data_IF_417318457869
#
_entry.id   IF_417318457869
#
_cell.length_a   1.000
_cell.length_b   1.000
_cell.length_c   1.000
_cell.angle_alpha   90.00
_cell.angle_beta   90.00
_cell.angle_gamma   90.00
#
_symmetry.space_group_name_H-M   'P 1'
#
loop_
_entity.id
_entity.type
_entity.pdbx_description
1 polymer ?
#
# COMPACT_ATOMS: atom_id res chain seq x y z
N UNK A 1 10.49 26.25 3.58
CA UNK A 1 9.65 25.24 3.61
C UNK A 1 9.58 23.97 5.11
N UNK A 2 8.49 24.09 5.51
CA UNK A 2 8.04 23.64 6.79
C UNK A 2 8.58 22.42 7.26
N UNK A 3 9.19 21.30 6.64
CA UNK A 3 10.26 20.28 6.49
C UNK A 3 11.45 20.36 6.51
N UNK A 4 11.75 22.07 6.61
CA UNK A 4 13.23 21.95 6.43
C UNK A 4 14.27 22.04 7.63
N UNK A 5 13.66 22.00 8.61
CA UNK A 5 14.55 21.84 10.26
C UNK A 5 14.47 20.50 10.11
N UNK A 6 13.81 19.53 9.89
CA UNK A 6 13.98 18.08 9.95
C UNK A 6 15.03 17.42 9.08
N UNK A 7 15.14 17.90 7.88
CA UNK A 7 15.99 17.86 6.95
C UNK A 7 17.42 18.29 7.39
N UNK A 8 17.59 19.31 8.05
CA UNK A 8 19.06 20.19 8.35
C UNK A 8 19.14 18.98 9.71
N UNK A 9 18.67 18.57 10.98
CA UNK A 9 18.84 17.61 11.91
C UNK A 9 18.81 16.58 11.14
N UNK A 10 18.53 15.96 10.00
CA UNK A 10 18.76 14.82 9.69
C UNK A 10 20.32 14.41 8.94
N UNK A 11 20.41 15.59 8.01
CA UNK A 11 21.64 15.77 7.48
C UNK A 11 23.29 16.11 9.02
N UNK A 12 22.51 16.51 9.90
CA UNK A 12 23.33 16.47 11.32
C UNK A 12 24.18 15.26 11.81
N UNK A 13 22.72 14.96 12.04
CA UNK A 13 22.56 13.17 12.38
C UNK A 13 23.43 12.28 11.43
N UNK A 14 23.69 12.23 9.88
CA UNK A 14 24.42 11.78 9.02
C UNK A 14 25.92 11.61 8.73
N UNK A 15 25.88 13.27 8.90
CA UNK A 15 27.33 13.70 8.78
C UNK A 15 28.36 13.41 10.27
N UNK A 16 27.81 14.09 11.28
CA UNK A 16 28.56 14.35 13.10
C UNK A 16 27.61 13.03 13.96
N UNK A 17 26.87 12.38 13.75
CA UNK A 17 26.21 11.68 14.39
C UNK A 17 25.73 12.29 15.93
N UNK A 18 24.98 11.61 16.75
CA UNK A 18 24.30 12.20 18.28
C UNK A 18 25.66 11.07 19.32
N UNK A 19 26.23 12.24 19.92
CA UNK A 19 27.18 11.16 21.14
C UNK A 19 25.94 11.17 22.43
N UNK A 20 26.35 10.11 22.77
CA UNK A 20 25.63 9.53 24.06
C UNK A 20 26.78 8.79 24.62
N UNK A 21 26.95 8.99 26.14
CA UNK A 21 28.34 8.83 27.03
C UNK A 21 29.27 9.52 25.75
N UNK A 22 30.75 7.88 26.26
CA UNK A 22 31.63 8.28 25.46
C UNK A 22 31.77 6.98 23.65
N UNK A 23 30.27 7.43 23.10
CA UNK A 23 30.06 6.85 21.90
C UNK A 23 29.33 7.66 21.03
N UNK A 24 29.48 7.74 19.59
CA UNK A 24 29.15 8.42 18.87
C UNK A 24 28.35 7.56 17.60
N UNK A 25 27.20 7.80 17.25
CA UNK A 25 25.97 6.80 16.73
C UNK A 25 25.98 7.97 15.56
N UNK A 26 26.47 7.46 14.25
CA UNK A 26 25.52 7.94 12.91
C UNK A 26 24.15 6.78 12.51
N UNK A 27 23.71 7.66 12.16
CA UNK A 27 21.93 7.37 11.27
C UNK A 27 22.37 8.09 10.24
N UNK A 28 21.55 6.93 9.24
CA UNK A 28 20.99 7.80 7.65
C UNK A 28 19.03 7.70 8.59
N UNK A 29 18.31 8.42 6.94
CA UNK A 29 16.62 8.08 7.00
C UNK A 29 16.72 6.52 6.15
N UNK A 30 16.07 5.83 6.56
CA UNK A 30 15.68 4.50 6.08
C UNK A 30 15.03 4.29 5.30
N UNK A 31 13.51 5.08 5.43
CA UNK A 31 12.05 5.22 4.47
C UNK A 31 11.38 6.43 5.39
N UNK A 32 10.31 6.65 4.31
CA UNK A 32 9.34 8.02 4.88
C UNK A 32 7.90 7.38 4.88
N UNK A 33 7.59 6.49 5.85
CA UNK A 33 5.73 6.32 6.12
C UNK A 33 5.14 7.31 5.54
N UNK A 34 4.00 7.11 4.62
CA UNK A 34 2.84 7.89 4.47
C UNK A 34 1.93 7.42 3.58
N UNK A 35 0.77 7.76 3.65
CA UNK A 35 -0.44 7.13 3.15
C UNK A 35 -0.17 7.72 1.67
N UNK A 36 -1.11 7.27 0.68
CA UNK A 36 -0.51 7.44 -1.12
C UNK A 36 -0.05 9.05 -1.05
N UNK A 37 -1.20 9.66 -0.68
CA UNK A 37 -1.15 11.24 -1.04
C UNK A 37 -0.44 11.66 -0.66
N UNK A 38 0.52 11.73 0.74
CA UNK A 38 1.14 12.06 1.78
C UNK A 38 2.91 11.93 1.10
N UNK A 39 2.79 10.37 0.61
CA UNK A 39 4.17 9.66 0.15
C UNK A 39 4.78 10.48 -1.12
N UNK A 40 3.44 10.23 -2.35
CA UNK A 40 3.77 11.45 -3.08
C UNK A 40 4.21 12.82 -3.00
N UNK A 41 3.15 13.75 -2.27
CA UNK A 41 3.56 14.63 -2.09
C UNK A 41 5.10 15.17 -1.51
N UNK A 42 5.40 14.32 -0.71
CA UNK A 42 6.97 14.12 -0.15
C UNK A 42 7.90 13.88 -0.93
N UNK A 43 7.98 12.61 -1.98
CA UNK A 43 8.39 12.48 -2.94
C UNK A 43 8.73 13.34 -3.71
N UNK A 44 7.61 14.96 -4.13
CA UNK A 44 7.58 15.47 -5.75
C UNK A 44 6.88 14.83 -6.78
N UNK A 45 6.27 13.50 -6.08
CA UNK A 45 5.40 13.39 -7.49
C UNK A 45 3.69 13.43 -7.75
N UNK A 46 3.37 13.71 -8.57
CA UNK A 46 2.08 13.92 -8.87
C UNK A 46 0.88 13.17 -7.99
N UNK A 47 0.17 13.90 -7.18
CA UNK A 47 -1.02 13.19 -6.07
C UNK A 47 -2.17 12.99 -7.10
N UNK A 48 -2.01 12.06 -8.40
CA UNK A 48 -3.61 11.72 -9.17
C UNK A 48 -2.87 10.94 -9.63
N UNK A 49 -4.04 9.77 -9.10
CA UNK A 49 -3.51 8.23 -9.18
C UNK A 49 -4.78 7.59 -10.83
N UNK A 50 -5.29 8.64 -11.33
CA UNK A 50 -6.24 8.47 -12.26
C UNK A 50 -5.51 7.54 -14.01
N UNK A 51 -4.16 8.12 -13.96
CA UNK A 51 -3.61 7.86 -14.97
C UNK A 51 -1.97 7.57 -15.16
N UNK A 52 -1.63 7.68 -13.87
CA UNK A 52 0.30 7.51 -13.73
C UNK A 52 0.02 6.89 -12.29
N UNK A 53 1.70 5.93 -12.60
CA UNK A 53 2.49 5.18 -11.92
C UNK A 53 3.79 5.81 -11.18
N UNK A 54 4.03 6.38 -10.51
CA UNK A 54 4.80 6.96 -9.78
C UNK A 54 6.17 5.96 -9.44
N UNK A 55 5.73 4.71 -9.33
CA UNK A 55 7.12 3.92 -8.49
C UNK A 55 7.69 3.19 -9.85
N UNK A 56 7.17 3.24 -10.89
CA UNK A 56 7.40 2.52 -12.03
C UNK A 56 8.09 3.76 -13.52
N UNK A 57 8.87 3.00 -14.22
CA UNK A 57 9.00 3.44 -15.42
C UNK A 57 8.25 2.99 -15.95
N UNK A 58 6.99 2.85 -16.24
CA UNK A 58 6.02 2.61 -17.19
C UNK A 58 4.70 3.12 -17.33
N UNK A 59 3.49 3.56 -17.99
CA UNK A 59 2.60 3.93 -18.57
C UNK A 59 1.19 3.08 -17.68
N UNK A 60 -0.14 3.62 -16.94
CA UNK A 60 -1.11 2.60 -16.17
C UNK A 60 -1.70 1.70 -17.09
N UNK A 61 -1.19 1.91 -18.39
CA UNK A 61 -1.91 1.24 -19.57
C UNK A 61 -0.81 -0.39 -19.40
N UNK A 62 0.09 -0.06 -19.22
CA UNK A 62 1.74 -1.12 -19.86
C UNK A 62 1.54 -1.94 -18.04
N UNK A 63 1.27 -1.13 -16.74
CA UNK A 63 1.45 -2.00 -15.95
C UNK A 63 0.01 -2.79 -15.48
N UNK A 64 -1.01 -2.66 -16.21
CA UNK A 64 -2.37 -3.23 -15.84
C UNK A 64 -2.19 -4.37 -16.81
N UNK A 65 -1.13 -4.53 -17.51
CA UNK A 65 -1.01 -6.03 -18.40
C UNK A 65 0.50 -6.66 -17.52
N UNK A 66 0.79 -6.16 -17.38
CA UNK A 66 1.89 -6.85 -16.17
C UNK A 66 1.76 -7.54 -14.74
N UNK A 67 2.16 -9.04 -14.75
CA UNK A 67 1.83 -9.50 -13.99
C UNK A 67 2.67 -10.44 -12.97
N UNK A 68 4.35 -9.89 -13.72
CA UNK A 68 5.85 -10.45 -12.94
C UNK A 68 6.31 -9.36 -12.96
N UNK A 69 7.15 -9.04 -11.59
CA UNK A 69 7.85 -8.19 -10.96
C UNK A 69 9.15 -8.59 -12.48
N UNK A 70 9.03 -9.56 -12.86
CA UNK A 70 10.26 -8.92 -13.72
C UNK A 70 10.43 -8.51 -15.06
N UNK A 71 8.93 -8.54 -15.21
CA UNK A 71 8.61 -7.55 -16.55
C UNK A 71 8.08 -6.17 -16.24
N UNK A 72 8.29 -5.64 -14.97
CA UNK A 72 8.17 -4.15 -14.51
C UNK A 72 9.33 -3.69 -14.47
N UNK A 73 9.68 -2.72 -14.92
CA UNK A 73 11.12 -1.68 -15.13
C UNK A 73 10.53 -0.74 -13.90
N UNK A 74 11.45 -0.78 -12.46
CA UNK A 74 11.23 0.33 -11.67
C UNK A 74 11.87 1.34 -11.55
N UNK A 75 11.25 2.47 -11.34
CA UNK A 75 12.02 3.79 -10.90
C UNK A 75 13.81 4.10 -10.43
N UNK A 76 14.58 4.18 -11.06
CA UNK A 76 15.62 4.36 -10.46
C UNK A 76 16.28 5.66 -9.93
N UNK A 77 16.89 6.24 -8.93
CA UNK A 77 17.64 7.49 -8.84
C UNK A 77 18.32 7.51 -9.88
N UNK A 78 18.74 7.02 -10.98
CA UNK A 78 19.69 8.06 -12.24
C UNK A 78 18.39 8.25 -12.61
N UNK A 79 17.46 7.51 -13.52
CA UNK A 79 16.34 7.94 -14.48
C UNK A 79 15.22 8.91 -13.54
N UNK A 80 15.25 8.93 -12.40
CA UNK A 80 14.45 10.13 -11.95
C UNK A 80 15.27 11.82 -11.88
N UNK A 81 16.80 11.42 -11.38
CA UNK A 81 17.07 12.59 -12.00
C UNK A 81 17.35 13.13 -13.18
N UNK A 82 17.16 12.32 -13.99
CA UNK A 82 17.23 12.58 -15.88
C UNK A 82 15.87 13.13 -15.92
N UNK A 83 14.94 12.86 -15.07
CA UNK A 83 13.55 13.50 -15.76
C UNK A 83 13.39 14.99 -14.92
N UNK A 84 13.64 14.44 -13.45
CA UNK A 84 13.82 16.11 -12.70
C UNK A 84 14.68 17.00 -13.70
N UNK A 85 16.06 16.88 -14.30
CA UNK A 85 16.41 17.66 -15.00
C UNK A 85 15.95 18.02 -16.62
N UNK A 86 15.18 17.67 -17.25
CA UNK A 86 13.93 17.25 -17.85
C UNK A 86 13.15 18.27 -17.67
N UNK A 87 12.46 18.38 -16.69
CA UNK A 87 11.57 19.07 -16.22
C UNK A 87 11.88 20.24 -16.16
N UNK A 88 13.16 20.54 -15.52
CA UNK A 88 13.92 22.35 -15.26
C UNK A 88 13.80 22.94 -16.65
N UNK A 89 13.98 22.24 -17.74
CA UNK A 89 14.12 22.32 -18.99
C UNK A 89 13.34 22.71 -19.92
N UNK A 90 12.01 22.02 -19.78
CA UNK A 90 10.83 22.36 -20.31
C UNK A 90 9.61 22.19 -19.32
N UNK A 91 8.91 23.12 -18.78
CA UNK A 91 7.88 22.95 -18.37
C UNK A 91 6.62 22.68 -18.76
N UNK A 92 6.59 22.08 -20.11
CA UNK A 92 5.10 21.54 -20.73
C UNK A 92 5.39 20.33 -20.42
N UNK A 93 6.38 19.58 -20.02
CA UNK A 93 6.79 18.10 -19.81
C UNK A 93 6.28 17.80 -18.10
N UNK A 94 5.87 18.64 -17.51
CA UNK A 94 5.32 19.08 -15.91
C UNK A 94 4.64 17.81 -15.17
N UNK A 95 4.22 17.05 -16.05
CA UNK A 95 3.31 15.73 -15.69
C UNK A 95 3.62 14.51 -16.52
N UNK A 96 4.24 14.41 -17.46
CA UNK A 96 4.88 13.14 -18.33
C UNK A 96 5.40 11.99 -17.71
N UNK A 97 6.18 12.51 -16.61
CA UNK A 97 6.50 11.16 -15.96
C UNK A 97 6.44 11.09 -14.79
N UNK A 98 5.10 12.02 -14.17
CA UNK A 98 4.52 11.63 -12.78
C UNK A 98 5.47 12.01 -11.81
N UNK A 99 6.14 13.30 -11.99
CA UNK A 99 7.31 13.88 -11.40
C UNK A 99 6.94 15.52 -11.29
N UNK A 100 6.83 16.29 -10.65
CA UNK A 100 6.51 17.48 -10.37
C UNK A 100 7.91 18.79 -9.87
N UNK A 101 8.79 17.63 -8.91
CA UNK A 101 9.69 18.73 -8.61
C UNK A 101 10.73 17.08 -7.99
N UNK A 102 12.07 17.48 -7.83
CA UNK A 102 13.08 17.03 -7.00
C UNK A 102 12.73 16.55 -5.74
N UNK A 103 12.34 15.50 -4.91
CA UNK A 103 12.09 15.78 -3.56
C UNK A 103 13.17 16.59 -2.56
N UNK A 104 12.94 17.24 -1.69
CA UNK A 104 14.16 17.61 -0.95
C UNK A 104 14.95 16.66 0.02
N UNK A 105 14.36 15.84 0.26
CA UNK A 105 14.64 14.26 1.17
C UNK A 105 15.66 13.19 0.07
N UNK A 106 15.78 14.09 -1.13
CA UNK A 106 17.00 12.89 -2.06
C UNK A 106 18.19 13.50 -0.95
N UNK A 107 19.24 12.72 -1.18
CA UNK A 107 20.42 12.58 -0.22
C UNK A 107 21.56 11.30 -0.51
N UNK A 108 22.51 11.14 -0.28
CA UNK A 108 23.73 10.04 -0.89
C UNK A 108 22.80 8.60 0.11
N UNK A 109 22.52 8.85 0.72
CA UNK A 109 21.86 7.82 2.26
C UNK A 109 20.31 7.60 1.79
N UNK A 110 19.37 8.58 1.18
CA UNK A 110 18.23 8.03 0.57
C UNK A 110 17.44 8.58 -0.29
N UNK A 111 17.22 7.90 -1.55
CA UNK A 111 16.26 8.44 -2.26
C UNK A 111 15.03 7.93 -2.13
N UNK A 112 14.18 8.71 -2.90
CA UNK A 112 12.39 8.49 -2.75
C UNK A 112 11.90 7.71 -3.69
N UNK A 113 12.37 6.98 -4.82
CA UNK A 113 12.41 6.07 -5.31
C UNK A 113 12.20 4.83 -4.86
N UNK A 114 12.83 4.61 -3.85
CA UNK A 114 12.99 2.93 -2.61
C UNK A 114 12.87 3.74 -1.39
N UNK A 115 12.91 5.04 -1.04
CA UNK A 115 12.46 5.27 0.28
C UNK A 115 11.19 5.58 0.89
N UNK A 116 10.43 5.25 -0.11
CA UNK A 116 9.00 5.62 -0.09
C UNK A 116 7.81 4.06 -0.41
N UNK A 117 7.63 3.24 0.90
CA UNK A 117 7.26 2.25 1.10
C UNK A 117 5.62 2.55 0.78
N UNK A 118 4.75 1.24 -0.13
CA UNK A 118 3.76 1.70 -0.39
C UNK A 118 2.92 1.57 1.14
N UNK A 119 1.50 2.19 0.96
CA UNK A 119 0.63 1.73 2.30
C UNK A 119 -0.42 0.72 2.29
N UNK A 120 0.49 -0.33 2.61
CA UNK A 120 -0.69 -1.65 3.04
C UNK A 120 -2.37 -1.63 3.28
N UNK A 121 -2.55 -0.69 4.33
CA UNK A 121 -4.08 -0.10 4.69
C UNK A 121 -4.71 0.15 3.18
N UNK A 122 -4.02 1.25 3.22
CA UNK A 122 -5.11 1.79 1.96
C UNK A 122 -4.96 1.12 0.42
N UNK A 123 -3.74 0.65 0.27
CA UNK A 123 -3.34 -0.49 -1.12
C UNK A 123 -3.91 -2.36 -1.01
N UNK A 124 -3.80 -2.22 -0.20
CA UNK A 124 -4.34 -3.77 0.25
C UNK A 124 -5.73 -3.91 1.24
N UNK A 125 -5.52 -3.24 1.93
CA UNK A 125 -6.79 -3.48 3.19
C UNK A 125 -7.94 -2.60 2.43
N UNK A 126 -8.13 -1.71 2.07
CA UNK A 126 -9.17 -0.67 1.95
C UNK A 126 -9.23 -0.65 0.07
N UNK A 127 -7.97 -1.19 -0.40
CA UNK A 127 -8.10 -1.36 -2.25
C UNK A 127 -8.25 -2.59 -2.34
N UNK A 128 -7.75 -3.46 -2.75
CA UNK A 128 -7.57 -5.06 -3.13
C UNK A 128 -8.44 -5.93 -2.30
N UNK A 129 -8.36 -6.09 -1.04
CA UNK A 129 -8.58 -7.40 -0.26
C UNK A 129 -9.87 -7.13 -0.11
N UNK A 130 -10.53 -6.03 -0.18
CA UNK A 130 -12.24 -6.00 -0.15
C UNK A 130 -12.97 -6.67 -1.30
N UNK A 131 -12.29 -6.42 -2.13
CA UNK A 131 -12.61 -7.06 -3.53
C UNK A 131 -12.33 -8.43 -4.01
N UNK A 132 -11.26 -9.08 -3.72
CA UNK A 132 -11.25 -10.97 -3.86
C UNK A 132 -12.11 -10.90 -2.97
N UNK A 133 -11.97 -10.53 -1.90
CA UNK A 133 -13.08 -11.42 -0.92
C UNK A 133 -14.59 -11.49 -0.78
N UNK A 134 -14.82 -10.03 -1.84
CA UNK A 134 -16.10 -9.80 -2.40
C UNK A 134 -16.52 -11.38 -3.45
N UNK A 135 -15.48 -11.53 -4.25
CA UNK A 135 -15.70 -12.53 -5.83
C UNK A 135 -15.73 -13.81 -4.61
N UNK A 136 -15.08 -13.79 -4.16
CA UNK A 136 -14.56 -15.61 -3.73
C UNK A 136 -15.87 -16.11 -2.72
N UNK A 137 -16.41 -14.67 -1.53
CA UNK A 137 -17.84 -15.46 -1.07
C UNK A 137 -18.85 -14.69 -2.06
N UNK A 138 -18.44 -13.91 -2.99
CA UNK A 138 -20.05 -14.30 -4.19
C UNK A 138 -20.17 -16.19 -4.95
N UNK A 139 -18.79 -16.10 -5.06
CA UNK A 139 -18.87 -17.50 -5.62
C UNK A 139 -19.18 -18.73 -4.73
N UNK A 140 -19.19 -18.20 -3.58
CA UNK A 140 -19.48 -19.50 -3.14
C UNK A 140 -20.80 -19.80 -2.39
N UNK A 141 -21.56 -18.23 -2.39
CA UNK A 141 -22.67 -18.08 -2.03
C UNK A 141 -23.64 -17.90 -2.80
N UNK A 142 -23.66 -17.84 -4.40
CA UNK A 142 -24.36 -18.01 -5.62
C UNK A 142 -23.79 -18.64 -6.33
N UNK A 143 -22.64 -19.45 -6.62
CA UNK A 143 -22.53 -20.27 -7.95
C UNK A 143 -22.32 -21.74 -7.26
N UNK A 144 -21.72 -22.09 -6.28
CA UNK A 144 -21.74 -23.64 -5.79
C UNK A 144 -22.70 -23.26 -4.23
N UNK A 145 -23.35 -22.13 -4.07
CA UNK A 145 -24.21 -21.95 -2.68
C UNK A 145 -23.95 -23.63 -1.46
N UNK A 146 -22.35 -23.32 -1.52
CA UNK A 146 -21.69 -23.88 -0.60
C UNK A 146 -21.71 -23.55 1.18
N UNK A 147 -22.00 -22.12 1.03
CA UNK A 147 -22.04 -21.12 2.47
C UNK A 147 -23.43 -20.69 1.98
N UNK A 148 -24.28 -19.82 2.81
CA UNK A 148 -25.19 -19.18 2.84
C UNK A 148 -24.35 -17.67 3.72
N UNK A 149 -25.42 -16.61 2.87
CA UNK A 149 -25.25 -15.32 3.42
C UNK A 149 -25.50 -14.73 5.30
N UNK A 150 -26.66 -15.78 5.31
CA UNK A 150 -26.96 -15.68 7.04
C UNK A 150 -26.36 -16.42 7.60
N UNK A 151 -25.42 -17.63 7.09
CA UNK A 151 -24.67 -18.10 7.57
C UNK A 151 -23.17 -17.60 8.09
N UNK A 152 -22.93 -17.10 6.89
CA UNK A 152 -21.81 -16.11 6.90
C UNK A 152 -21.61 -14.91 8.11
N UNK A 153 -22.62 -14.04 8.01
CA UNK A 153 -22.93 -12.91 8.85
C UNK A 153 -23.17 -13.50 10.08
N UNK A 154 -24.26 -14.64 10.64
CA UNK A 154 -24.14 -15.14 11.73
C UNK A 154 -23.04 -15.20 12.26
N UNK A 155 -22.04 -15.97 11.64
CA UNK A 155 -20.39 -16.27 11.95
C UNK A 155 -19.67 -14.89 12.43
N UNK A 156 -19.67 -13.86 11.48
CA UNK A 156 -19.20 -13.02 12.27
C UNK A 156 -20.06 -12.04 13.41
N UNK A 157 -21.21 -12.72 13.34
CA UNK A 157 -22.16 -11.69 14.39
C UNK A 157 -21.42 -12.74 16.01
N UNK A 158 -21.18 -13.89 15.76
CA UNK A 158 -21.06 -14.76 17.11
C UNK A 158 -19.96 -14.98 16.78
N UNK A 159 -18.67 -14.70 16.57
CA UNK A 159 -17.45 -15.24 16.47
C UNK A 159 -17.04 -14.91 17.84
N UNK A 160 -16.25 -15.89 18.69
CA UNK A 160 -15.22 -15.73 20.01
C UNK A 160 -14.25 -14.01 19.64
N UNK A 161 -14.67 -13.67 19.20
CA UNK A 161 -13.26 -12.12 18.54
C UNK A 161 -12.35 -12.06 20.14
N UNK A 162 -11.16 -12.12 19.64
CA UNK A 162 -10.30 -11.89 21.02
C UNK A 162 -10.68 -10.31 21.21
N UNK A 163 -9.74 -9.76 22.29
CA UNK A 163 -10.24 -8.65 22.92
C UNK A 163 -9.81 -7.33 21.82
N UNK A 164 -8.55 -7.70 21.26
CA UNK A 164 -8.28 -6.83 20.47
C UNK A 164 -8.81 -6.98 19.02
N UNK A 165 -9.06 -7.86 18.22
CA UNK A 165 -10.17 -8.15 17.37
C UNK A 165 -11.70 -7.34 17.92
N UNK A 166 -12.11 -7.42 19.04
CA UNK A 166 -13.54 -7.48 18.70
C UNK A 166 -13.42 -5.96 18.87
N UNK A 167 -12.53 -5.19 19.29
CA UNK A 167 -12.71 -3.24 18.81
C UNK A 167 -13.21 -3.51 17.14
N UNK A 168 -11.82 -3.80 16.40
CA UNK A 168 -11.98 -4.33 14.90
C UNK A 168 -13.00 -5.28 14.36
N UNK A 169 -14.04 -5.35 14.74
CA UNK A 169 -15.36 -6.62 13.96
C UNK A 169 -15.78 -5.94 13.34
N UNK A 170 -15.27 -6.97 11.90
CA UNK A 170 -15.80 -6.91 10.56
C UNK A 170 -17.47 -6.24 10.64
N UNK A 171 -17.71 -5.70 9.57
CA UNK A 171 -19.38 -5.30 9.74
C UNK A 171 -19.88 -6.68 8.70
N UNK A 172 -20.86 -7.10 9.07
CA UNK A 172 -21.57 -8.06 8.07
C UNK A 172 -21.63 -7.62 6.66
N UNK A 173 -21.51 -8.82 6.06
CA UNK A 173 -21.18 -9.14 4.74
C UNK A 173 -22.49 -8.44 3.89
N UNK A 174 -22.45 -7.57 2.57
CA UNK A 174 -23.76 -7.04 2.00
C UNK A 174 -24.03 -8.38 1.20
N UNK A 175 -25.67 -8.27 0.86
CA UNK A 175 -26.33 -8.86 -0.39
C UNK A 175 -25.52 -9.06 -1.84
N UNK A 176 -25.65 -7.52 -2.19
CA UNK A 176 -25.29 -7.73 -3.56
C UNK A 176 -24.25 -6.53 -3.52
N UNK A 177 -23.34 -6.11 -3.02
CA UNK A 177 -22.36 -4.99 -2.73
C UNK A 177 -21.10 -5.22 -2.36
N UNK A 178 -20.09 -4.70 -3.17
CA UNK A 178 -18.45 -5.17 -2.28
C UNK A 178 -19.01 -4.76 -0.93
N UNK A 179 -18.07 -5.52 -0.37
CA UNK A 179 -17.36 -4.65 0.90
C UNK A 179 -16.70 -3.51 1.60
N UNK A 180 -16.94 -3.37 1.85
CA UNK A 180 -16.59 -1.77 2.33
C UNK A 180 -16.69 -1.45 3.77
N UNK A 181 -15.75 -1.23 3.98
CA UNK A 181 -15.05 -1.54 5.49
C UNK A 181 -13.52 -0.82 5.71
N UNK A 182 -13.19 -0.16 7.35
CA UNK A 182 -11.80 0.33 8.00
C UNK A 182 -11.00 -0.83 7.56
N UNK A 183 -9.70 -0.62 6.84
CA UNK A 183 -8.68 -1.34 6.94
C UNK A 183 -8.37 -2.52 8.27
N UNK A 184 -8.79 -1.90 9.67
CA UNK A 184 -8.95 -2.71 10.20
C UNK A 184 -9.31 -3.51 10.47
N UNK A 185 -10.86 -3.79 9.97
CA UNK A 185 -11.82 -4.18 9.93
C UNK A 185 -11.51 -5.70 8.89
N UNK A 186 -11.02 -5.23 7.71
CA UNK A 186 -10.80 -5.80 6.68
C UNK A 186 -10.23 -6.98 7.18
N UNK A 187 -8.48 -6.58 8.04
CA UNK A 187 -7.50 -7.31 8.53
C UNK A 187 -8.04 -8.89 9.32
N UNK A 188 -9.17 -7.72 10.08
CA UNK A 188 -9.95 -8.83 11.33
C UNK A 188 -10.41 -9.75 10.35
N UNK A 189 -11.66 -9.02 9.28
CA UNK A 189 -12.09 -10.40 8.49
C UNK A 189 -11.17 -11.04 7.48
N UNK A 190 -10.21 -11.01 6.99
CA UNK A 190 -9.61 -11.53 6.35
C UNK A 190 -8.53 -12.76 6.80
N UNK A 191 -7.97 -12.90 8.00
CA UNK A 191 -7.65 -13.25 8.94
C UNK A 191 -8.42 -14.09 9.78
N UNK A 192 -9.83 -14.54 9.75
CA UNK A 192 -10.88 -14.81 10.61
C UNK A 192 -11.42 -15.69 9.51
N UNK A 193 -12.16 -15.39 8.53
CA UNK A 193 -12.96 -15.99 7.32
C UNK A 193 -12.08 -17.98 7.40
N UNK A 194 -10.88 -17.41 6.88
CA UNK A 194 -10.71 -19.15 6.54
C UNK A 194 -11.10 -20.11 8.05
N UNK A 195 -11.10 -19.45 9.38
CA UNK A 195 -11.52 -20.22 10.50
C UNK A 195 -13.41 -20.03 10.41
N UNK A 196 -13.70 -19.23 9.89
CA UNK A 196 -15.61 -19.20 10.08
C UNK A 196 -16.29 -20.26 9.04
N UNK A 197 -15.63 -20.56 8.30
CA UNK A 197 -15.57 -21.30 6.95
C UNK A 197 -14.95 -22.39 7.19
N UNK A 198 -13.84 -23.03 8.29
CA UNK A 198 -13.17 -24.14 8.21
C UNK A 198 -13.64 -25.38 7.67
N UNK A 199 -14.86 -25.78 8.27
CA UNK A 199 -15.83 -27.24 8.59
C UNK A 199 -16.39 -27.17 6.71
N UNK A 200 -16.20 -26.12 6.14
CA UNK A 200 -17.23 -25.84 5.09
C UNK A 200 -16.76 -26.27 3.84
N UNK A 201 -15.95 -25.51 3.77
CA UNK A 201 -15.15 -25.61 2.29
C UNK A 201 -14.05 -26.06 2.51
N UNK A 202 -13.83 -27.26 1.17
CA UNK A 202 -12.76 -28.21 1.09
C UNK A 202 -11.51 -27.24 1.38
N UNK A 203 -10.23 -27.67 1.81
CA UNK A 203 -8.91 -27.07 2.08
C UNK A 203 -8.03 -27.12 0.38
N UNK A 204 -8.17 -27.70 -0.37
CA UNK A 204 -8.04 -27.92 -1.51
C UNK A 204 -8.51 -27.27 -2.91
N UNK A 205 -9.47 -26.21 -2.44
CA UNK A 205 -10.61 -25.45 -3.33
C UNK A 205 -9.40 -24.61 -3.77
N UNK A 206 -9.09 -23.93 -5.24
CA UNK A 206 -8.62 -23.59 -5.58
C UNK A 206 -8.79 -22.07 -5.13
N UNK A 207 -9.90 -21.23 -5.20
CA UNK A 207 -10.33 -20.03 -4.95
C UNK A 207 -10.11 -19.86 -3.54
N UNK A 208 -10.52 -20.60 -2.64
CA UNK A 208 -10.34 -21.01 -1.07
C UNK A 208 -8.61 -20.50 -0.65
N UNK A 209 -7.75 -21.25 -1.47
CA UNK A 209 -6.15 -20.97 -1.20
C UNK A 209 -6.11 -19.76 -1.47
N UNK A 210 -6.98 -18.49 -2.07
CA UNK A 210 -6.06 -17.16 -2.28
C UNK A 210 -6.56 -16.46 -1.33
N UNK A 211 -7.28 -17.14 -0.26
CA UNK A 211 -7.33 -16.44 1.32
C UNK A 211 -6.70 -17.11 2.46
#
# INVERSE_FOLDING_TARGET
>A
MIVEPLIKDLNIIASYGISVRDKTFVSSLSFISGDNVGSNMIGGFVESFSNKVNYYYSTKTEVQNIFSDENISLRTPQNYEQHVTELMTDNTKDSLYGIKRSSPFNSNSFHVTCGLPPDTAHDMLEGVTPYEVSFILTYFLFQTGVISLDYINRQIETWPYGPLDSIDRPTLIPKKSKISQTAARMWTLLRLLPLMCATIIPEDNLHWKLL
#
